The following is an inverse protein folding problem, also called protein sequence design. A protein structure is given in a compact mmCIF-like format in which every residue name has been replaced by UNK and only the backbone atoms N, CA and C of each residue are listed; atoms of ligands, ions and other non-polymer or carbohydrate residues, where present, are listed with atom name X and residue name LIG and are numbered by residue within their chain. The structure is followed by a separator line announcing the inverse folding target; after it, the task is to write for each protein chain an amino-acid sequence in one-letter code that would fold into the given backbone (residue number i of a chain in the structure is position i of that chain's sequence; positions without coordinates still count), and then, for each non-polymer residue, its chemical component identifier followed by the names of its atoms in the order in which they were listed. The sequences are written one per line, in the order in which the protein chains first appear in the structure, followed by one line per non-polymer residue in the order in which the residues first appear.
data_IF_137194595996
#
_entry.id   IF_137194595996
#
_cell.length_a   1.000
_cell.length_b   1.000
_cell.length_c   1.000
_cell.angle_alpha   90.00
_cell.angle_beta   90.00
_cell.angle_gamma   90.00
#
_symmetry.space_group_name_H-M   'P 1'
#
loop_
_entity.id
_entity.type
_entity.pdbx_description
1 polymer ?
#
# COMPACT_ATOMS: atom_id res chain seq x y z
N UNK A 1 -17.30 -14.36 11.26
CA UNK A 1 -17.66 -14.14 10.19
C UNK A 1 -16.71 -12.93 9.99
N UNK A 2 -17.37 -11.55 10.85
CA UNK A 2 -16.17 -10.21 10.69
C UNK A 2 -14.86 -10.36 11.20
N UNK A 3 -14.58 -11.37 12.36
CA UNK A 3 -13.15 -11.07 12.38
C UNK A 3 -11.97 -11.91 11.92
N UNK A 4 -12.51 -13.01 10.98
CA UNK A 4 -12.14 -13.67 10.16
C UNK A 4 -11.75 -12.92 8.98
N UNK A 5 -12.52 -11.98 8.24
CA UNK A 5 -12.34 -11.13 7.12
C UNK A 5 -11.63 -9.94 7.56
N UNK A 6 -11.88 -9.35 8.56
CA UNK A 6 -11.34 -8.66 9.08
C UNK A 6 -9.05 -9.22 9.49
N UNK A 7 -9.41 -10.07 9.86
CA UNK A 7 -7.92 -10.80 9.99
C UNK A 7 -7.10 -10.93 8.26
N UNK A 8 -7.95 -11.85 7.43
CA UNK A 8 -7.59 -11.72 5.99
C UNK A 8 -7.24 -10.47 5.54
N UNK A 9 -7.96 -9.75 5.72
CA UNK A 9 -7.67 -8.19 4.92
C UNK A 9 -6.61 -7.51 5.45
N UNK A 10 -6.66 -7.68 6.62
CA UNK A 10 -4.82 -7.21 8.00
C UNK A 10 -3.88 -7.52 7.06
N UNK A 11 -3.95 -9.29 7.00
CA UNK A 11 -3.07 -9.92 6.52
C UNK A 11 -2.26 -10.05 5.04
N UNK A 12 -3.50 -9.88 4.45
CA UNK A 12 -3.27 -9.47 2.68
C UNK A 12 -2.52 -7.86 2.64
N UNK A 13 -3.24 -6.82 3.53
CA UNK A 13 -2.70 -5.74 3.54
C UNK A 13 -1.06 -5.75 3.84
N UNK A 14 -0.57 -5.99 4.78
CA UNK A 14 0.76 -6.30 5.09
C UNK A 14 1.60 -7.07 4.32
N UNK A 15 1.15 -8.30 3.42
CA UNK A 15 1.93 -8.76 2.66
C UNK A 15 1.63 -7.67 1.56
N UNK A 16 1.17 -7.00 0.87
CA UNK A 16 1.01 -6.00 -0.03
C UNK A 16 1.66 -4.78 -0.25
N UNK A 17 2.06 -4.57 1.66
CA UNK A 17 2.97 -3.62 1.77
C UNK A 17 4.29 -3.85 2.13
N UNK A 18 4.65 -4.94 2.68
CA UNK A 18 6.34 -5.44 2.52
C UNK A 18 6.33 -5.85 1.01
N UNK A 19 5.64 -6.37 0.10
CA UNK A 19 5.73 -6.30 -1.10
C UNK A 19 6.22 -5.13 -2.32
N UNK A 20 5.68 -4.09 -1.91
CA UNK A 20 6.14 -2.77 -1.69
C UNK A 20 7.62 -2.09 -1.61
N UNK A 21 7.90 -2.66 -0.13
CA UNK A 21 9.31 -2.77 0.11
C UNK A 21 9.91 -3.10 -0.52
N UNK A 22 10.17 -4.51 -0.57
CA UNK A 22 10.48 -5.69 -1.46
C UNK A 22 10.92 -4.86 -2.37
N UNK A 23 10.44 -4.32 -3.71
CA UNK A 23 10.38 -3.31 -5.10
C UNK A 23 10.83 -2.07 -4.77
N UNK A 24 10.81 -1.66 -3.87
CA UNK A 24 11.65 -0.32 -3.36
C UNK A 24 12.94 -0.60 -3.51
N UNK A 25 13.33 -1.69 -2.35
CA UNK A 25 14.98 -1.91 -2.23
C UNK A 25 15.36 -3.12 -3.22
N UNK A 26 14.88 -3.06 -4.51
CA UNK A 26 15.08 -3.84 -6.02
C UNK A 26 15.90 -2.24 -6.56
N UNK A 27 16.68 -3.18 -7.33
CA UNK A 27 17.58 -2.24 -8.15
C UNK A 27 16.90 -1.60 -9.26
N UNK A 28 15.36 -2.31 -9.26
CA UNK A 28 14.57 -2.17 -10.12
C UNK A 28 13.32 -0.42 -9.64
N UNK A 29 13.51 -0.65 -8.73
CA UNK A 29 12.23 0.79 -7.63
C UNK A 29 13.38 1.41 -7.78
N UNK A 30 14.53 1.54 -6.90
CA UNK A 30 16.08 2.85 -7.51
C UNK A 30 15.84 3.33 -8.62
N UNK A 31 16.08 2.48 -9.59
CA UNK A 31 15.70 2.94 -11.48
C UNK A 31 15.20 3.81 -11.62
N UNK A 32 13.94 3.34 -10.67
CA UNK A 32 12.33 3.79 -11.83
C UNK A 32 11.94 4.90 -9.86
N UNK A 33 12.88 5.18 -9.40
CA UNK A 33 13.21 6.53 -8.36
C UNK A 33 13.51 7.39 -8.96
N UNK A 34 14.97 7.02 -9.43
CA UNK A 34 15.73 8.21 -10.01
C UNK A 34 15.08 8.49 -11.15
N UNK A 35 14.56 7.78 -12.28
CA UNK A 35 13.98 8.28 -13.40
C UNK A 35 12.89 9.10 -13.48
N UNK A 36 12.00 8.87 -12.28
CA UNK A 36 10.72 9.33 -12.29
C UNK A 36 10.88 10.81 -11.49
N UNK A 37 12.10 10.67 -10.61
CA UNK A 37 12.58 12.18 -9.94
C UNK A 37 13.39 12.81 -11.17
N UNK A 38 14.20 12.65 -11.66
CA UNK A 38 14.60 13.20 -12.83
C UNK A 38 13.21 14.04 -13.71
N UNK A 39 12.70 13.04 -14.50
CA UNK A 39 11.07 13.20 -15.16
C UNK A 39 10.48 14.30 -14.48
N UNK A 40 10.25 14.33 -13.25
CA UNK A 40 9.60 15.47 -12.32
C UNK A 40 10.43 16.82 -12.33
N UNK A 41 11.78 16.69 -11.91
CA UNK A 41 12.55 17.80 -12.13
C UNK A 41 12.88 18.66 -13.50
N UNK A 42 12.11 17.39 -14.79
CA UNK A 42 12.79 18.48 -16.38
C UNK A 42 11.46 18.87 -16.27
N UNK A 43 10.14 18.00 -16.09
CA UNK A 43 8.48 18.85 -16.48
C UNK A 43 7.57 18.77 -15.22
N UNK A 44 8.11 19.38 -14.15
CA UNK A 44 7.80 19.68 -13.32
C UNK A 44 6.35 18.82 -13.20
N UNK A 45 6.02 17.83 -13.20
CA UNK A 45 4.67 16.62 -13.12
C UNK A 45 5.20 16.00 -11.58
N UNK A 46 3.84 15.29 -10.72
CA UNK A 46 4.12 14.95 -9.71
C UNK A 46 3.75 13.53 -10.12
N UNK A 47 5.23 12.93 -10.72
CA UNK A 47 4.89 11.36 -11.21
C UNK A 47 5.09 10.26 -9.52
N UNK A 48 4.45 9.65 -9.55
CA UNK A 48 4.81 8.72 -8.19
C UNK A 48 5.77 6.87 -8.49
N UNK A 49 6.49 6.80 -8.25
CA UNK A 49 7.09 5.11 -8.24
C UNK A 49 5.72 4.10 -8.08
N UNK A 50 6.11 3.63 -8.97
CA UNK A 50 4.99 2.34 -8.57
C UNK A 50 4.99 1.33 -7.58
N UNK A 51 5.89 1.41 -6.64
CA UNK A 51 5.84 0.85 -5.23
C UNK A 51 5.35 1.13 -4.57
N UNK A 52 5.10 3.20 -4.84
CA UNK A 52 4.30 3.38 -3.59
C UNK A 52 2.58 3.44 -3.61
N UNK A 53 2.09 2.77 -5.24
CA UNK A 53 1.17 2.14 -4.77
C UNK A 53 0.77 0.92 -4.07
N UNK A 54 1.77 -0.07 -4.25
CA UNK A 54 1.55 -1.14 -3.14
C UNK A 54 1.61 -0.81 -1.82
N UNK A 55 2.49 0.04 -1.29
CA UNK A 55 2.57 0.80 0.12
C UNK A 55 0.86 0.84 0.19
N UNK A 56 0.81 2.08 -0.51
CA UNK A 56 -0.75 2.66 0.17
C UNK A 56 -1.82 1.95 -0.15
N UNK A 57 -1.62 1.00 -1.08
CA UNK A 57 -2.94 0.07 -1.26
C UNK A 57 -2.63 -0.90 0.06
N UNK A 58 -1.95 -1.39 0.26
CA UNK A 58 -1.74 -2.50 1.48
C UNK A 58 -2.07 -1.88 2.95
N UNK A 59 -1.53 -0.71 3.17
CA UNK A 59 -1.57 -0.07 4.15
C UNK A 59 -3.35 0.46 4.26
N UNK A 60 -4.24 0.96 3.49
CA UNK A 60 -5.29 1.00 3.03
C UNK A 60 -6.25 0.24 3.39
N UNK A 61 -5.39 -1.29 2.96
CA UNK A 61 -6.09 -2.46 2.93
C UNK A 61 -6.14 -2.79 4.39
N UNK A 62 -5.00 -2.81 5.39
CA UNK A 62 -4.99 -3.07 6.39
C UNK A 62 -5.98 -2.17 7.25
N UNK A 63 -5.98 -1.05 7.30
CA UNK A 63 -6.43 0.45 7.57
C UNK A 63 -8.17 -0.49 7.63
N UNK A 64 -8.58 -0.89 6.30
CA UNK A 64 -9.91 -1.23 6.43
C UNK A 64 -10.38 -2.70 7.25
N UNK A 65 -9.31 -3.20 7.13
CA UNK A 65 -9.55 -4.94 8.26
C UNK A 65 -9.57 -4.56 9.71
N UNK A 66 -8.37 -3.31 9.98
CA UNK A 66 -8.53 -3.21 11.24
C UNK A 66 -10.31 -2.68 11.71
N UNK A 67 -10.41 -1.74 11.04
CA UNK A 67 -12.17 -1.05 11.69
C UNK A 67 -13.27 -1.72 10.73
N UNK A 68 -12.70 -3.15 10.15
CA UNK A 68 -14.29 -3.76 10.35
C UNK A 68 -13.97 -4.85 11.43
N UNK A 69 -12.94 -5.22 11.66
CA UNK A 69 -13.17 -5.75 12.84
C UNK A 69 -13.45 -4.68 14.58
N UNK A 70 -12.80 -3.95 14.51
CA UNK A 70 -13.57 -2.75 15.64
C UNK A 70 -14.80 -2.33 15.40
N UNK A 71 -15.59 -2.28 14.25
CA UNK A 71 -17.04 -1.94 14.09
C UNK A 71 -18.12 -2.87 14.85
N UNK A 72 -18.24 -1.94 15.99
CA UNK A 72 -19.80 -2.67 16.48
C UNK A 72 -20.51 -2.56 15.82
N UNK A 73 -21.80 -4.38 15.86
CA UNK A 73 -22.88 -4.39 14.84
C UNK A 73 -23.37 -3.02 15.43
N UNK A 74 -24.09 -2.60 14.46
CA UNK A 74 -25.41 -1.31 14.47
C UNK A 74 -26.39 -2.71 15.05
N UNK A 75 -27.01 -2.23 15.85
CA UNK A 75 -28.32 -2.86 16.49
C UNK A 75 -29.30 -2.28 15.49
N UNK A 76 -30.16 -2.64 15.06
CA UNK A 76 -31.28 -1.96 14.27
C UNK A 76 -32.64 -3.06 15.02
#
# INVERSE_FOLDING_TARGET
MKNIVGIILIALGIFLFVQGLNRKDSIVGAASEAGTEVANAVDGGSRQPKHVIYMVGGGILAIIGVAVMVRKPRSV
#
